data_IF_847667307701
#
_entry.id   IF_847667307701
#
_cell.length_a   1.000
_cell.length_b   1.000
_cell.length_c   1.000
_cell.angle_alpha   90.00
_cell.angle_beta   90.00
_cell.angle_gamma   90.00
#
_symmetry.space_group_name_H-M   'P 1'
#
loop_
_entity.id
_entity.type
_entity.pdbx_description
1 polymer ?
#
# COMPACT_ATOMS: atom_id res chain seq x y z
N UNK A 1 22.28 -15.08 -17.91
CA UNK A 1 20.87 -14.03 -18.62
C UNK A 1 21.31 -12.74 -18.77
N UNK A 2 20.65 -12.18 -20.24
CA UNK A 2 21.06 -10.99 -20.84
C UNK A 2 19.68 -10.39 -21.11
N UNK A 3 19.88 -9.80 -21.20
CA UNK A 3 18.69 -8.58 -21.55
C UNK A 3 18.00 -8.68 -22.95
N UNK A 4 16.67 -8.78 -23.37
CA UNK A 4 16.39 -8.84 -24.79
C UNK A 4 16.70 -7.72 -25.59
N UNK A 5 17.13 -6.79 -25.09
CA UNK A 5 17.36 -5.29 -25.73
C UNK A 5 18.41 -4.73 -25.04
N UNK A 6 18.91 -3.85 -25.54
CA UNK A 6 19.88 -2.74 -24.91
C UNK A 6 19.42 -1.55 -24.71
N UNK A 7 18.30 -0.96 -25.33
CA UNK A 7 17.62 -0.07 -25.13
C UNK A 7 15.86 -0.51 -24.85
N UNK A 8 15.30 0.78 -24.01
CA UNK A 8 13.92 0.44 -23.12
C UNK A 8 13.51 1.77 -23.32
N UNK A 9 12.01 2.11 -23.77
CA UNK A 9 12.01 3.18 -23.46
C UNK A 9 11.48 3.51 -21.44
N UNK A 10 11.06 2.39 -20.96
CA UNK A 10 10.86 2.59 -19.44
C UNK A 10 11.84 1.21 -18.96
N UNK A 11 12.66 1.53 -17.95
CA UNK A 11 13.30 0.56 -17.05
C UNK A 11 12.00 0.82 -15.27
N UNK A 12 11.83 -0.06 -14.77
CA UNK A 12 11.15 -0.24 -13.22
C UNK A 12 12.69 -1.04 -12.84
N UNK A 13 12.52 -0.39 -11.50
CA UNK A 13 13.34 -1.10 -10.71
C UNK A 13 12.91 -1.75 -9.27
N UNK A 14 12.09 -2.59 -8.97
CA UNK A 14 11.32 -3.05 -8.24
C UNK A 14 10.19 -3.64 -8.43
N UNK A 15 9.74 -5.14 -8.44
CA UNK A 15 8.67 -5.42 -9.47
C UNK A 15 7.75 -6.08 -8.02
N UNK A 16 7.65 -5.02 -7.07
CA UNK A 16 6.21 -5.46 -6.10
C UNK A 16 4.75 -5.02 -6.33
N UNK A 17 4.13 -4.64 -5.76
CA UNK A 17 2.94 -4.73 -6.75
C UNK A 17 2.53 -3.03 -7.50
N UNK A 18 2.76 -2.11 -6.95
CA UNK A 18 2.98 -1.18 -7.54
C UNK A 18 3.85 -0.79 -8.80
N UNK A 19 5.17 -1.28 -8.76
CA UNK A 19 6.11 -1.32 -10.01
C UNK A 19 5.42 -1.85 -11.14
N UNK A 20 5.43 -3.76 -10.66
CA UNK A 20 4.94 -4.44 -11.73
C UNK A 20 3.48 -3.84 -12.06
N UNK A 21 2.50 -2.92 -11.65
CA UNK A 21 1.35 -2.96 -12.25
C UNK A 21 1.47 -1.52 -13.08
N UNK A 22 2.68 -0.61 -12.77
CA UNK A 22 2.55 0.04 -13.70
C UNK A 22 3.48 -0.19 -14.91
N UNK A 23 4.74 -1.19 -14.52
CA UNK A 23 4.90 -2.14 -15.86
C UNK A 23 3.91 -2.88 -17.03
N UNK A 24 2.63 -3.50 -16.55
CA UNK A 24 1.87 -4.15 -17.11
C UNK A 24 0.80 -3.01 -17.62
N UNK A 25 0.42 -1.78 -16.96
CA UNK A 25 0.14 -0.68 -17.71
C UNK A 25 0.92 0.23 -19.18
N UNK A 26 1.80 -0.15 -18.79
CA UNK A 26 2.86 0.73 -19.82
C UNK A 26 2.61 0.02 -20.92
N UNK A 27 3.07 -1.43 -20.85
CA UNK A 27 3.21 -2.79 -21.68
C UNK A 27 2.17 -2.41 -22.09
N UNK A 28 0.72 -2.58 -21.51
CA UNK A 28 -1.00 -2.49 -22.44
C UNK A 28 -0.50 -1.14 -23.82
N UNK A 29 0.14 -0.15 -23.02
CA UNK A 29 0.38 1.02 -23.62
C UNK A 29 1.16 0.99 -25.08
N UNK A 30 1.50 -0.36 -25.37
CA UNK A 30 2.37 -0.65 -26.99
C UNK A 30 4.30 -0.35 -26.33
N UNK A 31 4.64 0.20 -25.32
CA UNK A 31 5.99 0.77 -24.65
C UNK A 31 6.89 -0.47 -24.70
N UNK A 32 8.23 -0.56 -24.53
CA UNK A 32 8.85 -1.46 -24.50
C UNK A 32 9.64 -1.34 -22.92
N UNK A 33 9.04 -2.35 -21.86
CA UNK A 33 9.13 -2.17 -20.54
C UNK A 33 10.62 -3.51 -20.31
N UNK A 34 11.52 -2.73 -18.89
CA UNK A 34 11.96 -3.99 -18.46
C UNK A 34 11.54 -3.76 -17.01
N UNK A 35 11.47 -4.67 -16.50
CA UNK A 35 11.09 -4.68 -14.77
C UNK A 35 12.27 -5.34 -14.27
N UNK A 36 12.91 -4.59 -13.10
CA UNK A 36 14.34 -5.18 -12.54
C UNK A 36 14.10 -5.50 -11.10
N UNK A 37 14.02 -6.72 -10.42
CA UNK A 37 13.96 -7.40 -9.27
C UNK A 37 14.45 -8.30 -8.83
N UNK A 38 15.77 -8.48 -7.73
CA UNK A 38 16.30 -9.72 -7.56
C UNK A 38 15.77 -10.21 -6.55
N UNK A 39 14.25 -10.15 -6.14
CA UNK A 39 13.48 -11.00 -5.72
C UNK A 39 12.55 -11.15 -6.13
N UNK A 40 12.09 -11.24 -7.76
CA UNK A 40 10.75 -11.60 -8.15
C UNK A 40 10.72 -13.01 -8.27
N UNK A 41 10.25 -13.66 -6.82
CA UNK A 41 10.10 -14.96 -6.74
C UNK A 41 8.38 -15.12 -7.28
N UNK A 42 8.01 -16.40 -7.68
CA UNK A 42 6.88 -16.69 -8.25
C UNK A 42 5.89 -16.58 -7.33
N UNK A 43 4.51 -16.22 -7.16
CA UNK A 43 3.70 -16.73 -5.71
C UNK A 43 3.32 -18.61 -5.66
N UNK A 44 3.54 -18.57 -4.75
CA UNK A 44 3.03 -19.88 -4.43
C UNK A 44 1.16 -20.67 -4.30
N UNK A 45 0.84 -20.45 -5.39
CA UNK A 45 -0.68 -20.48 -5.32
C UNK A 45 -1.69 -22.02 -4.67
N UNK A 46 -0.88 -22.99 -4.68
CA UNK A 46 -0.86 -23.82 -3.83
C UNK A 46 -1.04 -23.96 -2.38
N UNK A 47 -0.65 -22.79 -1.60
CA UNK A 47 -0.47 -22.80 -0.46
C UNK A 47 -1.42 -22.31 0.25
N UNK A 48 -2.38 -23.21 1.37
CA UNK A 48 -3.31 -23.06 1.92
C UNK A 48 -3.53 -22.35 3.01
N UNK A 49 -2.87 -21.43 3.29
CA UNK A 49 -2.04 -20.99 4.10
C UNK A 49 -1.86 -19.02 3.57
N UNK A 50 -2.78 -18.11 4.10
CA UNK A 50 -2.16 -17.04 3.26
C UNK A 50 -0.86 -16.22 3.37
N UNK A 51 -0.59 -15.54 3.10
CA UNK A 51 0.93 -14.98 3.22
C UNK A 51 0.52 -14.08 4.49
N UNK A 52 1.78 -13.71 5.17
CA UNK A 52 1.82 -12.68 6.46
C UNK A 52 1.52 -11.00 5.56
N UNK A 53 1.95 -10.82 4.31
CA UNK A 53 1.88 -9.49 3.90
C UNK A 53 0.15 -9.46 3.33
N UNK A 54 -0.08 -8.89 3.85
CA UNK A 54 -1.47 -8.71 3.16
C UNK A 54 -2.40 -7.51 2.97
N UNK A 55 -2.35 -6.71 1.95
CA UNK A 55 -2.82 -5.04 1.67
C UNK A 55 -4.56 -5.14 1.49
N UNK A 56 -5.02 -4.20 2.09
CA UNK A 56 -6.27 -3.86 1.28
C UNK A 56 -6.40 -2.84 0.10
N UNK A 57 -6.72 -3.44 -0.93
CA UNK A 57 -6.60 -2.44 -2.04
C UNK A 57 -8.19 -1.84 -2.20
N UNK A 58 -8.49 -0.69 -2.28
CA UNK A 58 -9.57 0.37 -2.82
C UNK A 58 -10.13 0.04 -3.45
N UNK A 59 -11.99 -0.08 -3.77
CA UNK A 59 -12.38 0.39 -4.84
C UNK A 59 -11.62 1.01 -6.04
N UNK A 60 -11.08 2.29 -5.88
CA UNK A 60 -10.18 2.63 -7.00
C UNK A 60 -9.42 2.06 -7.33
N UNK A 61 -8.55 1.60 -6.49
CA UNK A 61 -7.44 0.97 -7.10
C UNK A 61 -7.95 -0.57 -7.65
N UNK A 62 -9.22 -1.19 -7.13
CA UNK A 62 -9.31 -2.38 -7.88
C UNK A 62 -9.89 -2.04 -9.04
N UNK A 63 -10.49 -1.15 -9.69
CA UNK A 63 -10.86 -0.90 -10.39
C UNK A 63 -9.68 -0.38 -11.64
N UNK A 64 -8.82 0.61 -11.07
CA UNK A 64 -7.36 0.79 -11.67
C UNK A 64 -6.76 -0.32 -12.78
N UNK A 65 -6.61 -1.44 -10.94
CA UNK A 65 -5.82 -3.07 -11.77
C UNK A 65 -6.91 -3.48 -12.43
N UNK A 66 -8.39 -3.40 -12.48
CA UNK A 66 -9.06 -3.95 -13.64
C UNK A 66 -9.28 -3.37 -15.30
N UNK A 67 -8.74 -2.00 -15.51
CA UNK A 67 -8.55 -2.24 -16.69
C UNK A 67 -6.96 -1.95 -17.10
N UNK A 68 -5.99 -2.26 -16.05
CA UNK A 68 -4.41 -2.72 -16.74
C UNK A 68 -4.92 -4.47 -16.93
N UNK A 69 -5.83 -4.78 -16.60
CA UNK A 69 -5.90 -6.18 -16.84
C UNK A 69 -5.33 -7.13 -15.62
N UNK A 70 -4.47 -6.73 -14.49
CA UNK A 70 -4.39 -7.01 -13.48
C UNK A 70 -5.22 -7.89 -12.90
N UNK A 71 -6.16 -7.41 -12.42
CA UNK A 71 -7.24 -7.99 -10.85
C UNK A 71 -7.73 -9.34 -11.51
N UNK A 72 -8.02 -9.06 -12.85
CA UNK A 72 -8.63 -10.80 -13.57
C UNK A 72 -7.67 -11.77 -13.27
N UNK A 73 -6.04 -11.51 -12.98
CA UNK A 73 -5.26 -12.70 -13.41
C UNK A 73 -4.96 -12.90 -11.52
N UNK A 74 -5.75 -12.55 -11.17
CA UNK A 74 -6.08 -12.98 -9.20
C UNK A 74 -6.72 -14.34 -8.69
N UNK A 75 -6.18 -14.96 -8.06
CA UNK A 75 -7.15 -16.29 -8.02
C UNK A 75 -8.22 -16.15 -6.81
N UNK A 76 -9.83 -16.25 -7.42
CA UNK A 76 -10.73 -15.19 -6.85
C UNK A 76 -11.52 -15.63 -5.43
N UNK A 77 -10.52 -17.41 -5.45
CA UNK A 77 -10.96 -17.95 -3.84
C UNK A 77 -10.08 -17.31 -3.15
N UNK A 78 -8.87 -16.64 -3.16
CA UNK A 78 -7.75 -15.79 -2.58
C UNK A 78 -8.48 -14.87 -2.14
N UNK A 79 -9.45 -13.98 -2.81
CA UNK A 79 -9.85 -12.49 -2.83
C UNK A 79 -10.87 -12.51 -1.56
N UNK A 80 -10.46 -11.59 -0.39
CA UNK A 80 -11.80 -11.11 0.82
C UNK A 80 -11.88 -9.91 0.27
N UNK A 81 -13.16 -9.52 -0.29
CA UNK A 81 -14.11 -8.31 -0.05
C UNK A 81 -14.83 -8.50 1.31
N UNK A 82 -14.46 -6.53 1.30
CA UNK A 82 -15.29 -6.04 2.66
C UNK A 82 -15.88 -4.98 1.89
N UNK A 83 -17.47 -4.78 3.21
CA UNK A 83 -18.48 -3.96 2.39
C UNK A 83 -19.09 -2.86 3.46
N UNK A 84 -17.91 -3.20 4.98
CA UNK A 84 -18.38 -2.37 5.87
C UNK A 84 -17.30 -2.42 6.98
N UNK A 85 -16.63 -1.12 7.25
CA UNK A 85 -15.55 -0.48 7.91
C UNK A 85 -15.82 0.06 9.00
N UNK A 86 -16.01 -0.03 10.00
CA UNK A 86 -15.92 0.72 12.08
C UNK A 86 -14.65 0.85 11.86
N UNK A 87 -14.98 2.36 12.56
CA UNK A 87 -13.82 2.99 13.41
C UNK A 87 -14.24 3.13 14.83
N UNK A 88 -14.02 2.50 15.60
CA UNK A 88 -14.68 2.66 16.97
C UNK A 88 -13.15 3.48 18.05
N UNK A 89 -13.69 4.24 18.88
CA UNK A 89 -12.91 4.42 20.11
C UNK A 89 -13.42 4.01 21.27
N UNK A 90 -12.35 3.68 22.34
CA UNK A 90 -13.03 3.35 23.90
C UNK A 90 -13.73 4.61 24.28
N UNK A 91 -14.17 5.64 24.30
CA UNK A 91 -15.07 6.36 24.49
C UNK A 91 -16.48 6.19 24.20
N UNK A 92 -16.76 4.51 23.81
CA UNK A 92 -18.00 4.27 22.75
C UNK A 92 -18.21 5.06 21.68
N UNK A 93 -17.40 5.81 20.89
CA UNK A 93 -17.80 6.17 19.33
C UNK A 93 -17.70 5.07 18.99
N UNK A 94 -18.72 4.55 17.58
CA UNK A 94 -18.81 3.89 16.71
C UNK A 94 -18.96 4.61 15.49
N UNK A 95 -17.97 5.11 14.52
CA UNK A 95 -18.33 5.24 13.08
C UNK A 95 -18.17 4.05 11.84
N UNK A 96 -19.33 3.60 11.53
CA UNK A 96 -19.78 2.46 10.50
C UNK A 96 -19.90 3.12 9.10
N UNK A 97 -19.02 2.76 8.27
CA UNK A 97 -18.86 2.87 6.73
C UNK A 97 -19.34 1.90 6.07
N UNK A 98 -20.61 1.69 5.25
CA UNK A 98 -21.16 1.06 4.52
C UNK A 98 -21.09 1.61 2.90
N UNK A 99 -20.83 0.07 2.34
CA UNK A 99 -20.71 0.31 0.90
C UNK A 99 -21.60 1.17 0.32
N UNK A 100 -22.58 0.44 0.26
CA UNK A 100 -24.29 0.71 0.19
C UNK A 100 -24.60 2.09 0.21
N UNK A 101 -24.10 2.76 1.17
CA UNK A 101 -24.55 4.54 1.26
C UNK A 101 -23.90 5.29 0.04
N UNK A 102 -23.14 4.20 -0.54
CA UNK A 102 -22.56 5.08 -1.81
C UNK A 102 -22.69 4.53 -3.12
N UNK A 103 -24.05 3.80 -3.03
CA UNK A 103 -24.24 2.23 -4.15
C UNK A 103 -23.12 1.75 -5.00
N UNK A 104 -22.13 1.02 -4.25
CA UNK A 104 -21.01 0.25 -3.91
C UNK A 104 -22.25 -1.55 -3.56
N UNK A 105 -20.89 -2.55 -4.52
CA UNK A 105 -20.93 -3.93 -3.30
C UNK A 105 -20.08 -3.84 -2.43
N UNK A 106 -18.55 -3.08 -2.51
CA UNK A 106 -17.58 -3.10 -1.40
C UNK A 106 -17.06 -2.47 -1.10
N UNK A 107 -15.88 -1.91 -0.58
CA UNK A 107 -15.26 -0.84 0.04
C UNK A 107 -14.14 -1.22 -0.62
N UNK A 108 -13.52 -2.40 -0.54
CA UNK A 108 -12.14 -2.51 -1.06
C UNK A 108 -12.23 -4.47 -0.90
N UNK A 109 -10.88 -4.71 -1.28
CA UNK A 109 -10.72 -6.45 -1.32
C UNK A 109 -9.08 -6.58 -0.32
N UNK A 110 -9.30 -7.67 0.30
CA UNK A 110 -7.91 -7.97 1.23
C UNK A 110 -6.98 -9.04 -0.03
N UNK A 111 -6.18 -8.47 -0.26
CA UNK A 111 -4.70 -9.36 -1.37
C UNK A 111 -3.75 -9.86 -0.78
N UNK A 112 -3.47 -10.72 -0.92
CA UNK A 112 -1.30 -10.91 -0.03
C UNK A 112 -0.68 -10.17 -1.18
N UNK A 113 -0.02 -9.59 -1.27
CA UNK A 113 0.89 -8.59 -1.44
C UNK A 113 2.13 -9.27 -2.40
N UNK A 114 2.09 -10.57 -2.26
CA UNK A 114 3.13 -11.17 -3.05
C UNK A 114 1.62 -11.58 -4.43
N UNK A 115 0.82 -12.17 -4.62
CA UNK A 115 -0.06 -12.81 -5.18
C UNK A 115 -0.76 -11.35 -6.08
N UNK A 116 -0.64 -10.81 -5.76
CA UNK A 116 -0.69 -9.23 -6.67
C UNK A 116 0.30 -8.82 -7.58
N UNK A 117 1.30 -8.82 -7.02
CA UNK A 117 2.55 -8.55 -7.71
C UNK A 117 2.92 -9.43 -8.78
N UNK A 118 2.48 -10.59 -8.38
CA UNK A 118 2.59 -11.41 -9.56
C UNK A 118 2.29 -11.70 -10.61
N UNK A 119 0.59 -11.44 -10.13
CA UNK A 119 -0.28 -11.31 -11.22
C UNK A 119 -0.10 -10.28 -12.36
N UNK A 120 0.46 -9.01 -11.81
CA UNK A 120 1.11 -7.76 -12.57
C UNK A 120 2.16 -8.46 -13.45
N UNK A 121 2.67 -9.32 -12.83
CA UNK A 121 4.42 -9.34 -13.71
C UNK A 121 3.95 -10.77 -14.46
N UNK A 122 3.13 -11.31 -14.62
CA UNK A 122 2.23 -12.43 -15.68
C UNK A 122 1.65 -11.89 -16.46
N UNK A 123 2.38 -10.50 -17.18
CA UNK A 123 1.76 -9.89 -18.36
C UNK A 123 2.48 -10.56 -19.26
N UNK A 124 1.37 -10.94 -20.33
CA UNK A 124 2.11 -11.71 -21.76
C UNK A 124 3.70 -10.33 -22.15
N UNK A 125 4.61 -10.99 -22.90
CA UNK A 125 5.62 -10.24 -23.07
C UNK A 125 6.19 -9.60 -22.35
N UNK A 126 6.03 -8.76 -20.80
CA UNK A 126 6.50 -8.53 -19.95
C UNK A 126 7.84 -8.93 -19.73
N UNK A 127 8.63 -8.08 -20.17
CA UNK A 127 10.01 -8.33 -19.27
C UNK A 127 10.70 -8.52 -18.20
N UNK A 128 10.34 -9.49 -17.24
CA UNK A 128 11.33 -9.11 -15.55
C UNK A 128 12.35 -9.95 -15.68
N UNK A 129 13.46 -9.86 -15.23
CA UNK A 129 14.88 -9.92 -14.70
C UNK A 129 15.23 -9.67 -13.21
N UNK A 130 15.66 -10.59 -12.68
CA UNK A 130 16.13 -10.61 -11.55
C UNK A 130 17.78 -9.94 -11.17
N UNK A 131 17.59 -8.82 -11.64
CA UNK A 131 18.80 -7.99 -11.65
C UNK A 131 18.83 -6.43 -10.68
N UNK A 132 19.63 -5.94 -10.33
CA UNK A 132 19.77 -4.88 -9.61
C UNK A 132 20.35 -3.61 -10.38
N UNK A 133 20.11 -2.48 -10.24
CA UNK A 133 20.99 -1.43 -10.57
C UNK A 133 21.86 -1.04 -9.73
N UNK A 134 23.47 -1.18 -10.68
CA UNK A 134 24.30 -0.84 -9.44
C UNK A 134 24.66 0.42 -10.05
N UNK A 135 25.07 0.88 -11.23
CA UNK A 135 25.37 2.53 -11.65
C UNK A 135 23.84 2.91 -12.41
N UNK A 136 24.23 4.08 -11.92
CA UNK A 136 22.83 4.88 -13.02
C UNK A 136 23.68 6.58 -13.40
N UNK A 137 23.35 6.70 -14.66
CA UNK A 137 23.78 8.22 -15.31
C UNK A 137 22.86 9.00 -16.19
N UNK A 138 22.60 10.12 -15.96
CA UNK A 138 21.42 10.47 -17.37
C UNK A 138 22.48 11.49 -18.08
N UNK A 139 22.82 10.85 -19.10
CA UNK A 139 23.59 11.37 -20.18
C UNK A 139 22.55 11.66 -21.50
N UNK A 140 22.86 12.86 -22.14
CA UNK A 140 22.34 13.31 -23.66
C UNK A 140 20.24 12.22 -24.09
N UNK A 141 19.94 13.17 -22.79
CA UNK A 141 18.27 12.55 -22.51
C UNK A 141 18.14 11.22 -22.55
N UNK A 142 18.63 10.35 -21.67
CA UNK A 142 18.38 8.77 -21.53
C UNK A 142 19.30 8.65 -20.50
N UNK A 143 18.58 7.40 -19.85
CA UNK A 143 19.58 6.92 -18.65
C UNK A 143 20.27 5.79 -19.07
N UNK A 144 21.72 5.67 -18.63
CA UNK A 144 22.87 4.95 -18.88
C UNK A 144 22.53 4.07 -17.53
N UNK A 145 22.20 2.62 -17.90
CA UNK A 145 22.45 1.94 -16.10
C UNK A 145 23.51 0.79 -16.48
N UNK A 146 23.93 0.59 -15.28
CA UNK A 146 24.73 -0.60 -14.92
C UNK A 146 24.23 -1.96 -14.22
N UNK A 147 23.93 -2.86 -14.25
CA UNK A 147 23.71 -3.96 -13.38
C UNK A 147 24.70 -5.27 -13.32
N UNK A 148 24.34 -5.88 -12.68
CA UNK A 148 25.11 -7.21 -12.56
C UNK A 148 25.05 -7.82 -13.66
N UNK A 149 24.28 -8.20 -14.72
CA UNK A 149 24.58 -8.97 -15.75
C UNK A 149 25.01 -7.88 -17.16
N UNK A 150 24.22 -6.58 -17.36
CA UNK A 150 24.46 -5.89 -18.06
C UNK A 150 24.65 -4.39 -18.32
N UNK A 151 25.05 -3.89 -19.28
CA UNK A 151 24.64 -2.55 -19.24
C UNK A 151 23.55 -2.21 -20.32
N UNK A 152 22.89 -1.58 -20.02
CA UNK A 152 21.63 -1.27 -20.79
C UNK A 152 21.00 0.83 -20.81
N UNK A 153 20.23 0.89 -21.78
CA UNK A 153 20.15 2.65 -21.99
C UNK A 153 18.25 2.78 -21.31
N UNK A 154 17.62 3.51 -21.33
CA UNK A 154 16.07 3.91 -21.66
C UNK A 154 15.68 5.28 -21.11
N UNK A 155 14.75 5.51 -21.94
CA UNK A 155 14.00 6.83 -22.25
C UNK A 155 13.49 7.24 -20.41
N UNK A 156 13.07 6.34 -19.67
CA UNK A 156 12.66 7.09 -18.51
C UNK A 156 13.17 5.65 -17.47
N UNK A 157 13.35 6.69 -16.18
CA UNK A 157 13.72 5.16 -14.94
C UNK A 157 12.53 5.24 -14.24
N UNK A 158 11.73 4.54 -13.47
CA UNK A 158 10.86 4.52 -12.68
C UNK A 158 11.38 3.41 -11.58
N UNK A 159 11.78 4.19 -10.04
CA UNK A 159 11.88 3.69 -8.69
C UNK A 159 11.01 3.67 -7.86
N UNK A 160 10.65 2.10 -7.79
CA UNK A 160 9.43 1.29 -6.73
C UNK A 160 10.32 0.40 -5.97
N UNK A 161 11.70 0.82 -5.75
CA UNK A 161 12.08 -0.49 -4.78
C UNK A 161 11.33 -0.80 -3.15
N UNK A 162 10.45 0.08 -2.85
CA UNK A 162 9.88 0.24 -1.59
C UNK A 162 10.17 1.26 -0.50
N UNK A 163 10.27 0.99 0.66
CA UNK A 163 10.37 2.21 1.54
C UNK A 163 12.25 1.89 1.69
N UNK A 164 13.36 1.13 1.42
CA UNK A 164 14.01 1.27 1.77
C UNK A 164 15.13 0.84 0.51
N UNK A 165 14.86 2.05 -0.46
CA UNK A 165 15.29 2.49 -1.79
C UNK A 165 16.38 2.89 -2.16
N UNK A 166 17.55 1.98 -2.42
CA UNK A 166 18.90 2.33 -2.54
C UNK A 166 18.88 2.99 -3.61
N UNK A 167 18.24 3.16 -4.94
CA UNK A 167 18.22 3.95 -5.96
C UNK A 167 17.67 4.87 -5.72
N UNK A 168 17.05 5.32 -4.93
CA UNK A 168 16.60 6.66 -4.65
C UNK A 168 17.03 7.39 -3.84
N UNK A 169 18.07 7.18 -3.14
CA UNK A 169 18.57 8.08 -2.25
C UNK A 169 20.20 8.29 -3.10
N UNK A 170 20.56 7.19 -4.26
CA UNK A 170 21.65 7.29 -4.86
C UNK A 170 21.65 8.58 -5.50
N UNK A 171 20.34 8.50 -6.15
CA UNK A 171 19.71 9.62 -7.65
C UNK A 171 19.60 10.90 -6.45
N UNK A 172 19.48 10.83 -5.41
CA UNK A 172 19.47 11.89 -4.59
C UNK A 172 18.07 12.95 -4.24
N UNK A 173 17.15 11.65 -4.66
CA UNK A 173 15.64 11.95 -4.01
C UNK A 173 15.58 12.36 -2.91
N UNK A 174 15.80 13.83 -2.63
CA UNK A 174 15.51 14.51 -1.37
C UNK A 174 14.54 14.02 -0.51
N UNK A 175 13.70 13.52 0.88
CA UNK A 175 12.68 13.18 1.39
C UNK A 175 12.71 13.84 2.79
N UNK A 176 11.37 13.85 3.28
CA UNK A 176 11.33 14.50 4.89
C UNK A 176 10.11 13.09 5.27
N UNK A 177 10.82 12.51 6.76
CA UNK A 177 10.28 12.10 7.58
C UNK A 177 11.17 12.11 8.43
N UNK A 178 10.26 11.23 9.60
CA UNK A 178 10.27 10.65 11.07
C UNK A 178 10.15 9.42 10.92
N UNK A 179 10.77 8.24 12.07
CA UNK A 179 9.88 6.97 12.59
C UNK A 179 9.15 7.33 13.88
N UNK A 180 7.82 6.59 13.72
CA UNK A 180 6.91 6.96 14.69
C UNK A 180 7.62 5.94 16.10
N UNK A 181 7.40 6.47 17.19
CA UNK A 181 7.39 5.55 18.58
C UNK A 181 6.46 4.51 18.70
N UNK A 182 6.20 4.19 17.76
CA UNK A 182 5.14 2.92 16.94
C UNK A 182 5.98 2.00 16.24
N UNK A 183 4.94 0.35 16.45
CA UNK A 183 5.80 -0.46 16.02
C UNK A 183 4.29 -0.98 15.41
N UNK A 184 4.25 -1.74 14.30
CA UNK A 184 2.95 -2.94 13.76
C UNK A 184 3.46 -4.18 14.04
N UNK A 185 2.09 -4.95 14.75
CA UNK A 185 2.39 -6.47 15.31
C UNK A 185 1.12 -7.15 14.36
N UNK A 186 1.55 -7.83 13.77
CA UNK A 186 0.68 -8.39 12.81
C UNK A 186 0.63 -10.12 13.14
N UNK A 187 -0.95 -10.52 13.24
CA UNK A 187 -0.93 -12.30 13.41
C UNK A 187 -1.80 -12.36 12.58
N UNK A 188 -1.35 -13.67 11.96
CA UNK A 188 -2.15 -14.51 11.16
C UNK A 188 -3.21 -15.49 12.36
N UNK A 189 -3.94 -15.78 11.81
CA UNK A 189 -5.07 -16.60 12.67
C UNK A 189 -6.27 -17.31 11.77
N UNK A 190 -6.03 -18.44 12.57
CA UNK A 190 -7.55 -19.49 11.84
C UNK A 190 -8.49 -19.36 12.86
N UNK A 191 -9.69 -18.73 12.00
CA UNK A 191 -10.94 -18.68 13.01
C UNK A 191 -11.73 -19.98 12.50
N UNK A 192 -12.53 -20.46 14.04
CA UNK A 192 -13.23 -21.46 14.18
C UNK A 192 -14.55 -21.43 13.25
N UNK A 193 -15.20 -20.11 13.30
CA UNK A 193 -15.94 -19.78 12.04
C UNK A 193 -15.94 -18.77 11.13
N UNK A 194 -16.57 -18.34 9.73
CA UNK A 194 -16.33 -17.75 9.20
C UNK A 194 -17.21 -16.12 9.93
N UNK A 195 -16.14 -14.96 9.68
CA UNK A 195 -16.87 -13.68 10.02
C UNK A 195 -17.41 -12.94 8.81
N UNK A 196 -17.94 -12.46 8.93
CA UNK A 196 -18.75 -11.35 7.88
C UNK A 196 -17.85 -9.96 7.00
N UNK A 197 -18.37 -10.11 6.08
CA UNK A 197 -17.53 -8.93 5.06
C UNK A 197 -17.34 -7.59 5.84
N UNK A 198 -16.44 -7.91 6.95
CA UNK A 198 -16.76 -6.31 7.50
C UNK A 198 -15.04 -6.39 8.12
N UNK A 199 -14.51 -5.43 8.18
CA UNK A 199 -13.33 -4.97 8.77
C UNK A 199 -13.36 -4.19 9.59
N UNK A 200 -12.84 -3.86 10.84
CA UNK A 200 -13.11 -2.67 11.90
C UNK A 200 -11.82 -2.47 12.06
N UNK A 201 -11.48 -1.35 12.47
CA UNK A 201 -10.32 -0.76 13.37
C UNK A 201 -10.70 -0.02 14.86
N UNK A 202 -10.38 -0.51 16.13
CA UNK A 202 -10.47 0.32 17.55
C UNK A 202 -9.05 1.01 18.00
N UNK A 203 -9.53 2.11 18.27
CA UNK A 203 -8.65 2.73 19.23
C UNK A 203 -8.38 2.71 20.56
N UNK A 204 -7.17 2.37 21.45
CA UNK A 204 -7.14 1.84 22.47
C UNK A 204 -6.29 3.29 23.43
N UNK A 205 -6.27 2.79 24.76
CA UNK A 205 -5.70 3.95 25.21
C UNK A 205 -3.53 3.47 24.90
N UNK A 206 -3.79 2.76 24.47
CA UNK A 206 -2.05 2.13 23.79
C UNK A 206 -1.93 1.76 22.87
N UNK A 207 -2.65 2.34 21.92
CA UNK A 207 -2.44 2.65 20.60
C UNK A 207 -3.49 2.11 19.88
N UNK A 208 -3.66 1.14 18.91
CA UNK A 208 -5.22 0.41 18.00
C UNK A 208 -4.65 -1.06 17.82
N UNK A 209 -5.48 -1.53 17.83
CA UNK A 209 -5.84 -2.70 17.03
C UNK A 209 -7.07 -3.04 15.72
N UNK A 210 -6.57 -3.82 15.26
CA UNK A 210 -7.57 -4.39 13.31
C UNK A 210 -7.67 -5.18 13.61
N UNK A 211 -8.98 -5.95 12.74
CA UNK A 211 -9.96 -6.86 12.22
C UNK A 211 -9.55 -6.72 10.68
N UNK A 212 -8.57 -7.66 9.95
CA UNK A 212 -8.66 -7.94 8.81
C UNK A 212 -9.05 -9.18 8.44
N UNK A 213 -10.08 -9.58 7.74
CA UNK A 213 -10.66 -10.79 7.33
C UNK A 213 -9.75 -11.40 6.23
N UNK A 214 -9.59 -12.70 6.02
CA UNK A 214 -8.95 -13.38 4.77
C UNK A 214 -9.75 -14.42 4.21
N UNK A 215 -9.58 -15.03 3.21
CA UNK A 215 -9.95 -16.42 2.92
C UNK A 215 -9.81 -17.64 3.65
N UNK A 216 -11.01 -18.21 3.30
CA UNK A 216 -11.07 -19.50 4.12
C UNK A 216 -10.96 -19.58 5.89
N UNK A 217 -11.36 -18.40 6.13
CA UNK A 217 -11.48 -18.28 7.63
C UNK A 217 -10.28 -17.70 8.32
N UNK A 218 -9.22 -17.38 7.49
CA UNK A 218 -8.18 -16.43 7.91
C UNK A 218 -9.03 -15.88 8.11
N UNK A 219 -7.89 -14.93 9.32
CA UNK A 219 -7.72 -13.19 9.41
C UNK A 219 -6.29 -12.74 10.05
N UNK A 220 -6.11 -11.50 9.41
CA UNK A 220 -5.01 -11.25 10.33
C UNK A 220 -5.38 -10.02 10.72
N UNK A 221 -4.52 -10.22 12.49
CA UNK A 221 -4.81 -9.27 13.88
C UNK A 221 -3.78 -8.28 13.78
N UNK A 222 -4.02 -7.17 13.31
CA UNK A 222 -3.15 -5.75 13.81
C UNK A 222 -3.50 -5.47 14.60
N UNK A 223 -1.95 -5.04 15.50
CA UNK A 223 -1.80 -4.32 16.83
C UNK A 223 -1.21 -3.36 16.41
N UNK A 224 -1.11 -2.12 16.48
CA UNK A 224 -0.23 -0.57 17.21
C UNK A 224 0.28 -0.62 18.48
N UNK A 225 1.87 -0.42 18.66
CA UNK A 225 2.03 -0.39 20.19
C UNK A 225 3.56 0.20 19.99
N UNK A 226 3.46 0.65 21.37
CA UNK A 226 5.51 1.20 20.98
C UNK A 226 5.98 -0.03 20.72
N UNK A 227 6.73 0.04 20.54
CA UNK A 227 8.16 -0.02 19.87
C UNK A 227 8.94 -1.19 20.79
N UNK A 228 8.91 -1.18 22.17
CA UNK A 228 9.12 -2.08 23.21
C UNK A 228 8.16 -2.98 23.43
N UNK A 229 7.02 -2.57 23.79
CA UNK A 229 5.67 -3.77 24.38
C UNK A 229 5.78 -4.78 22.59
N UNK A 230 6.03 -4.24 21.15
CA UNK A 230 5.76 -5.41 20.13
C UNK A 230 7.23 -6.29 19.85
N UNK A 231 8.65 -5.51 20.65
CA UNK A 231 9.38 -6.46 20.69
C UNK A 231 9.20 -7.01 22.15
N UNK A 232 9.02 -6.82 22.99
CA UNK A 232 8.47 -8.07 24.16
C UNK A 232 7.66 -9.38 23.53
N UNK A 233 6.39 -8.68 22.88
CA UNK A 233 5.18 -10.22 22.38
C UNK A 233 5.73 -10.64 21.07
N UNK A 234 7.03 -10.36 20.40
CA UNK A 234 7.22 -10.84 19.40
C UNK A 234 8.33 -11.97 19.93
N UNK A 235 9.21 -11.51 21.05
CA UNK A 235 10.06 -12.56 21.59
C UNK A 235 9.62 -13.27 22.56
N UNK A 236 8.29 -13.31 23.16
CA UNK A 236 7.68 -14.28 24.07
C UNK A 236 7.05 -15.57 22.77
N UNK A 237 6.83 -16.63 24.02
CA UNK A 237 6.35 -18.03 23.33
C UNK A 237 4.91 -17.72 22.06
N UNK A 238 4.98 -18.96 21.07
CA UNK A 238 3.49 -19.08 20.54
C UNK A 238 2.04 -18.90 21.43
N UNK A 239 2.38 -19.23 22.46
CA UNK A 239 1.45 -19.65 23.81
C UNK A 239 0.94 -18.30 23.99
N UNK A 240 2.12 -17.78 24.61
CA UNK A 240 2.00 -16.63 25.32
C UNK A 240 0.90 -15.23 24.45
N UNK A 241 2.03 -15.14 23.34
CA UNK A 241 1.46 -14.52 22.13
C UNK A 241 -0.47 -15.08 21.37
N UNK A 242 -0.27 -15.76 21.35
CA UNK A 242 -1.50 -16.85 21.52
C UNK A 242 -3.05 -15.78 22.62
N UNK A 243 -2.56 -15.97 23.74
CA UNK A 243 -2.79 -15.85 25.07
C UNK A 243 -3.22 -14.18 24.93
N UNK A 244 -2.39 -13.44 24.72
CA UNK A 244 -2.75 -12.00 24.35
C UNK A 244 -3.77 -11.91 23.61
N UNK A 245 -3.49 -12.43 22.19
CA UNK A 245 -4.36 -11.48 21.11
C UNK A 245 -5.89 -12.52 21.57
N UNK A 246 -5.74 -13.82 22.47
CA UNK A 246 -7.71 -13.98 23.26
C UNK A 246 -7.99 -13.09 23.28
N UNK A 247 -6.94 -12.81 24.58
CA UNK A 247 -7.81 -11.53 25.62
C UNK A 247 -8.12 -9.98 24.88
N UNK A 248 -7.34 -9.92 23.67
CA UNK A 248 -8.08 -8.83 23.22
C UNK A 248 -8.90 -8.94 22.16
N UNK A 249 -9.16 -10.09 21.77
CA UNK A 249 -10.26 -10.22 20.71
C UNK A 249 -11.17 -11.16 20.87
N UNK A 250 -11.61 -11.82 21.71
CA UNK A 250 -11.93 -12.65 22.39
C UNK A 250 -14.06 -12.37 22.18
N UNK A 251 -13.97 -11.38 22.48
CA UNK A 251 -15.29 -10.29 22.79
C UNK A 251 -16.05 -9.91 21.03
N UNK A 252 -14.93 -9.97 20.11
CA UNK A 252 -15.05 -9.31 18.84
C UNK A 252 -15.04 -10.65 17.81
N UNK A 253 -14.69 -11.60 18.23
CA UNK A 253 -14.16 -13.00 17.13
C UNK A 253 -15.02 -13.90 18.10
N UNK A 254 -15.01 -15.13 16.70
CA UNK A 254 -15.02 -16.37 16.99
C UNK A 254 -13.62 -17.16 17.73
N UNK A 255 -13.57 -18.10 18.13
CA UNK A 255 -12.57 -18.80 18.50
C UNK A 255 -11.76 -18.81 17.54
N UNK A 256 -10.20 -19.04 18.02
CA UNK A 256 -9.43 -18.92 16.97
C UNK A 256 -7.79 -19.42 17.40
N UNK A 257 -7.46 -20.51 16.35
CA UNK A 257 -5.61 -20.87 16.32
C UNK A 257 -4.82 -19.45 15.65
N UNK A 258 -3.65 -19.35 16.71
CA UNK A 258 -2.54 -18.86 16.01
C UNK A 258 -1.41 -19.50 15.18
N UNK A 259 -1.17 -18.87 14.24
CA UNK A 259 -0.79 -19.72 12.81
C UNK A 259 0.79 -19.01 12.96
N UNK A 260 1.12 -17.43 13.12
CA UNK A 260 2.30 -16.99 13.04
C UNK A 260 2.27 -15.93 13.58
N UNK A 261 3.16 -14.63 13.71
CA UNK A 261 3.15 -13.11 13.38
C UNK A 261 4.38 -12.80 12.92
N UNK A 262 4.78 -11.31 12.88
CA UNK A 262 5.06 -10.08 12.21
C UNK A 262 5.40 -9.51 12.61
N UNK A 263 6.31 -8.55 12.91
CA UNK A 263 6.39 -7.02 12.81
C UNK A 263 7.48 -6.63 12.45
N UNK A 264 6.89 -4.97 12.11
CA UNK A 264 8.25 -4.22 11.73
C UNK A 264 7.43 -2.17 12.22
N UNK A 265 8.76 -1.88 12.21
CA UNK A 265 8.66 -0.24 12.50
C UNK A 265 7.67 0.57 11.32
N UNK A 266 7.53 1.89 12.60
CA UNK A 266 6.19 2.66 11.40
C UNK A 266 7.36 3.83 10.92
N UNK A 267 7.20 3.92 9.60
CA UNK A 267 7.99 5.20 9.41
C UNK A 267 6.94 6.08 8.49
N UNK A 268 7.17 7.36 8.72
CA UNK A 268 6.30 8.51 7.89
C UNK A 268 7.65 9.03 6.87
N UNK A 269 7.25 9.01 5.80
CA UNK A 269 8.64 9.19 4.68
C UNK A 269 7.81 9.79 3.81
N UNK A 270 8.03 11.08 2.80
CA UNK A 270 7.91 11.64 1.66
C UNK A 270 8.93 12.18 0.71
N UNK A 271 9.04 11.72 -0.22
CA UNK A 271 10.29 12.61 -1.37
C UNK A 271 9.57 14.06 -1.35
N UNK A 272 10.33 15.15 -1.42
CA UNK A 272 9.80 16.62 -2.02
C UNK A 272 9.55 16.24 -3.37
N UNK A 273 10.11 15.97 -4.29
CA UNK A 273 9.81 16.16 -5.73
C UNK A 273 10.21 14.43 -6.53
N UNK A 274 9.08 13.71 -6.42
CA UNK A 274 9.29 12.37 -6.80
C UNK A 274 9.54 12.31 -8.62
N UNK A 275 9.04 13.43 -9.50
CA UNK A 275 9.76 13.18 -10.71
C UNK A 275 10.52 14.36 -11.13
N UNK A 276 11.83 14.16 -11.55
CA UNK A 276 12.66 15.12 -12.20
C UNK A 276 13.42 14.25 -13.00
N UNK A 277 14.30 14.86 -14.10
CA UNK A 277 15.21 13.94 -15.03
C UNK A 277 14.53 12.64 -15.64
N UNK A 278 13.52 12.76 -15.94
CA UNK A 278 12.97 11.26 -16.75
C UNK A 278 13.38 10.62 -15.82
N UNK A 279 13.21 10.34 -14.40
CA UNK A 279 13.45 9.51 -13.51
C UNK A 279 11.97 9.79 -12.37
N UNK A 280 11.36 9.07 -12.19
CA UNK A 280 9.96 8.78 -11.76
C UNK A 280 10.03 7.77 -9.97
N UNK A 281 9.81 8.33 -9.04
CA UNK A 281 9.65 7.21 -7.85
C UNK A 281 8.30 7.65 -7.39
N UNK A 282 7.91 5.95 -6.82
CA UNK A 282 6.50 5.71 -6.76
C UNK A 282 6.45 5.04 -5.51
N UNK A 283 4.95 4.79 -5.05
CA UNK A 283 4.94 3.77 -3.90
C UNK A 283 5.48 4.10 -2.62
N UNK A 284 5.92 3.04 -2.17
CA UNK A 284 6.64 3.06 -0.38
C UNK A 284 7.85 4.08 -0.71
N UNK A 285 8.70 3.71 -2.40
CA UNK A 285 9.89 4.40 -2.46
C UNK A 285 9.90 5.78 -2.26
N UNK A 286 8.90 6.50 -2.96
CA UNK A 286 7.94 8.01 -2.70
C UNK A 286 7.23 8.71 -1.16
N UNK A 287 6.46 7.89 -1.07
CA UNK A 287 6.29 8.09 0.20
C UNK A 287 5.70 6.44 1.18
N UNK A 288 5.70 7.14 2.86
CA UNK A 288 5.04 5.92 3.65
C UNK A 288 4.31 6.60 4.38
N UNK A 289 3.54 6.47 5.32
CA UNK A 289 2.23 7.04 5.94
C UNK A 289 2.08 5.74 7.20
N UNK A 290 1.57 6.67 8.10
CA UNK A 290 1.04 5.35 9.13
C UNK A 290 -0.49 4.56 8.60
N UNK A 291 0.07 3.18 8.96
CA UNK A 291 -0.93 2.40 7.97
C UNK A 291 -2.76 2.02 8.54
N UNK A 292 -2.84 3.29 9.58
CA UNK A 292 -3.65 3.46 10.51
C UNK A 292 -4.96 2.72 9.70
N UNK A 293 -5.39 2.88 8.26
CA UNK A 293 -6.74 2.95 7.40
C UNK A 293 -5.81 1.63 5.68
N UNK A 294 -5.00 1.25 6.15
CA UNK A 294 -4.03 0.68 4.92
C UNK A 294 -4.57 1.23 3.26
N UNK A 295 -3.86 2.32 3.53
CA UNK A 295 -4.24 3.53 2.85
C UNK A 295 -2.56 3.49 1.59
N UNK A 296 -1.02 3.33 2.22
CA UNK A 296 0.02 3.18 1.69
C UNK A 296 -0.18 2.63 0.57
N UNK A 297 -0.47 1.30 0.03
CA UNK A 297 -0.39 1.10 -1.29
C UNK A 297 -1.13 1.36 -2.08
N UNK A 298 -2.55 1.94 -2.35
CA UNK A 298 -3.41 2.53 -2.71
C UNK A 298 -2.63 4.28 -3.03
N UNK A 299 -2.09 4.75 -2.35
CA UNK A 299 -1.38 6.14 -2.92
C UNK A 299 -0.47 5.58 -4.13
N UNK A 300 0.39 4.37 -3.95
CA UNK A 300 1.33 4.12 -4.83
C UNK A 300 0.19 3.74 -6.13
N UNK A 301 -0.49 3.23 -5.95
CA UNK A 301 -1.33 2.97 -7.29
C UNK A 301 -2.44 4.40 -7.90
N UNK A 302 -2.49 5.58 -7.07
CA UNK A 302 -3.00 6.84 -7.61
C UNK A 302 -1.46 7.28 -8.02
N UNK A 303 -0.07 6.59 -7.79
CA UNK A 303 1.16 7.42 -8.55
C UNK A 303 0.67 6.86 -9.96
N UNK A 304 0.63 5.53 -10.17
CA UNK A 304 0.84 5.01 -11.05
C UNK A 304 -0.25 5.85 -12.29
N UNK A 305 -1.38 5.74 -11.61
CA UNK A 305 -2.84 6.16 -12.57
C UNK A 305 -2.54 7.78 -12.92
N UNK A 306 -2.11 8.41 -12.01
CA UNK A 306 -1.59 9.93 -12.73
C UNK A 306 -0.49 9.91 -13.94
N UNK A 307 0.35 8.44 -13.49
CA UNK A 307 1.57 8.68 -14.71
C UNK A 307 1.22 8.54 -16.11
N UNK A 308 0.23 7.17 -15.63
CA UNK A 308 -0.47 6.56 -17.13
C UNK A 308 -1.59 7.22 -17.68
N UNK A 309 -2.41 8.06 -16.99
CA UNK A 309 -3.04 9.52 -17.41
C UNK A 309 -2.09 10.47 -18.54
N UNK A 310 -0.83 10.72 -17.57
CA UNK A 310 -0.28 11.70 -18.30
C UNK A 310 0.36 11.19 -19.55
N UNK A 311 1.12 10.38 -19.62
CA UNK A 311 1.37 9.13 -20.73
C UNK A 311 0.55 9.50 -21.69
N UNK A 312 -1.43 8.62 -21.33
CA UNK A 312 -2.13 8.87 -22.43
C UNK A 312 -2.10 9.81 -23.00
N UNK A 313 -2.53 10.91 -22.52
CA UNK A 313 -2.73 12.66 -23.32
C UNK A 313 -1.49 12.62 -23.85
N UNK A 314 -0.24 12.74 -23.25
CA UNK A 314 1.00 13.43 -23.98
C UNK A 314 1.78 12.74 -24.46
N UNK A 315 2.12 11.37 -24.55
CA UNK A 315 2.77 10.71 -25.21
C UNK A 315 4.22 10.25 -24.48
N UNK A 316 5.32 9.74 -24.62
CA UNK A 316 6.58 9.75 -24.11
C UNK A 316 7.38 10.99 -24.31
N UNK A 317 7.02 11.48 -25.46
CA UNK A 317 8.14 12.84 -25.50
C UNK A 317 7.37 13.63 -24.78
N UNK A 318 6.22 13.55 -24.96
CA UNK A 318 5.19 15.08 -24.47
C UNK A 318 5.48 15.06 -22.31
N UNK A 319 5.76 13.76 -21.95
CA UNK A 319 6.04 13.51 -20.81
C UNK A 319 7.52 14.10 -20.11
N UNK A 320 8.35 13.92 -21.19
CA UNK A 320 9.59 14.94 -20.90
C UNK A 320 9.55 16.55 -20.27
N UNK A 321 8.17 17.08 -20.50
CA UNK A 321 8.33 18.23 -20.38
C UNK A 321 8.30 19.07 -18.89
N UNK A 322 8.88 19.96 -18.63
CA UNK A 322 9.34 20.01 -17.33
C UNK A 322 7.64 20.65 -16.58
N UNK A 323 6.82 21.47 -17.46
CA UNK A 323 5.53 21.51 -16.64
C UNK A 323 4.72 20.08 -16.13
N UNK A 324 4.74 19.18 -17.37
CA UNK A 324 4.25 18.37 -16.69
C UNK A 324 4.65 17.67 -15.36
N UNK A 325 6.23 17.59 -15.13
CA UNK A 325 6.76 17.09 -13.96
C UNK A 325 6.20 17.70 -12.79
N UNK A 326 6.09 19.37 -12.93
CA UNK A 326 5.81 20.07 -11.73
C UNK A 326 4.59 20.04 -11.73
N UNK A 327 3.34 19.41 -12.27
CA UNK A 327 1.96 19.18 -12.53
C UNK A 327 1.73 18.09 -11.71
N UNK A 328 2.76 17.19 -12.05
CA UNK A 328 2.22 15.72 -11.10
C UNK A 328 3.04 15.90 -9.89
N UNK A 329 4.23 16.34 -9.51
CA UNK A 329 4.65 16.75 -8.39
C UNK A 329 3.97 17.59 -7.62
N UNK A 330 3.39 18.80 -7.91
CA UNK A 330 2.32 19.66 -7.25
C UNK A 330 1.34 18.26 -6.76
N UNK A 331 0.35 17.92 -7.94
CA UNK A 331 -1.13 17.14 -7.48
C UNK A 331 -0.43 15.84 -6.65
N UNK A 332 0.68 15.33 -6.87
CA UNK A 332 0.89 13.64 -5.85
C UNK A 332 1.38 14.55 -4.56
N UNK A 333 1.77 15.34 -4.44
CA UNK A 333 2.06 16.02 -2.96
C UNK A 333 1.03 16.35 -1.80
N UNK A 334 0.00 17.08 -2.56
CA UNK A 334 -1.45 17.53 -2.04
C UNK A 334 -1.99 15.98 -1.41
N UNK A 335 -1.94 15.46 -2.65
CA UNK A 335 -3.17 13.77 -2.45
C UNK A 335 -2.31 13.20 -1.27
N UNK A 336 -0.77 13.35 -0.82
CA UNK A 336 -0.16 12.61 -0.03
C UNK A 336 -0.17 13.09 1.23
N UNK A 337 0.15 14.61 1.15
CA UNK A 337 0.23 15.28 2.62
C UNK A 337 -1.30 15.05 2.98
N UNK A 338 -2.22 15.36 2.29
CA UNK A 338 -3.74 15.05 2.75
C UNK A 338 -3.89 14.25 3.72
N UNK A 339 -3.41 12.83 2.72
CA UNK A 339 -3.75 11.38 3.88
C UNK A 339 -3.09 11.26 4.79
N UNK A 340 -1.82 11.60 4.51
CA UNK A 340 -0.81 11.37 5.91
C UNK A 340 -1.02 11.98 6.80
N UNK A 341 -1.68 13.66 6.99
CA UNK A 341 -2.38 14.52 7.82
C UNK A 341 -3.18 13.96 8.32
N UNK A 342 -3.87 13.30 7.96
CA UNK A 342 -5.09 12.86 8.04
C UNK A 342 -4.98 11.58 9.38
N UNK A 343 -4.01 10.23 8.80
CA UNK A 343 -3.53 9.36 9.34
C UNK A 343 -2.13 10.05 10.69
N UNK A 344 -1.85 11.19 10.86
CA UNK A 344 -1.31 11.35 11.68
C UNK A 344 -2.15 12.17 12.86
N UNK A 345 -3.53 13.00 12.26
CA UNK A 345 -4.19 13.12 13.53
C UNK A 345 -4.70 12.11 13.76
N UNK A 346 -5.44 11.26 13.29
CA UNK A 346 -5.97 10.30 14.13
C UNK A 346 -4.45 9.34 14.96
N UNK A 347 -3.32 9.36 14.98
CA UNK A 347 -2.16 8.71 15.71
C UNK A 347 -2.14 9.34 16.60
N UNK A 348 -2.15 10.99 16.52
CA UNK A 348 -1.48 11.77 17.36
C UNK A 348 -2.95 11.73 18.67
N UNK A 349 -3.79 11.83 18.15
CA UNK A 349 -5.58 12.23 18.86
C UNK A 349 -5.30 10.85 19.92
N UNK A 350 -5.02 9.83 19.63
CA UNK A 350 -4.47 8.57 20.20
C UNK A 350 -3.46 8.50 21.42
N UNK A 351 -2.44 9.40 21.55
CA UNK A 351 -1.43 9.62 21.89
C UNK A 351 -1.65 10.11 23.79
N UNK A 352 -1.15 9.55 25.30
CA UNK A 352 -1.56 9.76 25.99
C UNK A 352 -0.81 11.43 26.57
N UNK A 353 -0.09 11.40 25.77
CA UNK A 353 0.18 12.93 26.19
C UNK A 353 -0.68 14.24 25.40
N UNK A 354 -1.48 14.07 24.34
CA UNK A 354 -2.53 14.81 23.47
C UNK A 354 -4.00 14.25 24.37
N UNK A 355 -4.25 13.76 25.10
CA UNK A 355 -5.18 13.26 25.99
C UNK A 355 -6.32 14.05 25.70
N UNK A 356 -5.84 15.80 25.74
CA UNK A 356 -7.48 16.45 25.37
C UNK A 356 -7.99 16.31 24.12
N UNK A 357 -7.28 16.15 23.36
CA UNK A 357 -7.92 15.95 22.05
C UNK A 357 -8.76 14.67 21.53
N UNK A 358 -8.91 13.63 22.54
CA UNK A 358 -9.87 12.69 22.95
C UNK A 358 -11.11 13.23 22.46
N UNK A 359 -11.59 13.90 23.23
CA UNK A 359 -13.40 14.33 23.37
C UNK A 359 -13.62 15.03 22.03
N UNK A 360 -12.70 15.66 21.54
CA UNK A 360 -13.00 15.89 20.04
C UNK A 360 -12.70 15.11 18.40
N UNK A 361 -12.03 14.12 18.84
CA UNK A 361 -11.90 12.75 18.08
C UNK A 361 -13.44 12.49 18.11
N UNK A 362 -13.45 12.11 19.25
CA UNK A 362 -15.10 11.42 19.66
C UNK A 362 -16.56 12.14 19.52
N UNK A 363 -16.30 13.49 19.55
CA UNK A 363 -16.94 14.23 18.74
C UNK A 363 -16.97 13.93 17.24
N UNK A 364 -15.78 14.36 16.26
CA UNK A 364 -15.86 14.19 15.14
C UNK A 364 -16.26 12.41 14.57
N UNK A 365 -16.31 11.51 15.00
CA UNK A 365 -16.58 10.15 14.97
C UNK A 365 -18.06 10.31 14.82
N UNK A 366 -18.64 10.45 16.18
CA UNK A 366 -20.13 10.31 16.50
C UNK A 366 -20.76 11.51 15.41
N UNK A 367 -20.18 12.81 15.01
CA UNK A 367 -20.72 13.83 13.99
C UNK A 367 -20.66 12.67 12.93
N UNK A 368 -19.65 12.50 12.24
CA UNK A 368 -19.49 11.87 11.43
C UNK A 368 -20.60 10.35 10.58
N UNK A 369 -20.56 10.22 12.08
CA UNK A 369 -22.01 8.64 12.45
C UNK A 369 -23.46 9.31 11.67
N UNK A 370 -23.23 10.70 12.47
CA UNK A 370 -25.10 10.90 12.37
C UNK A 370 -25.13 12.07 10.86
N UNK A 371 -24.26 12.44 10.39
CA UNK A 371 -24.25 13.23 9.37
C UNK A 371 -23.84 12.49 7.70
N UNK A 372 -25.20 11.65 7.37
CA UNK A 372 -24.82 10.68 6.38
C UNK A 372 -23.75 11.18 5.34
N UNK A 373 -24.56 12.51 4.88
CA UNK A 373 -23.12 13.41 3.72
C UNK A 373 -22.49 13.23 3.73
N UNK A 374 -21.42 14.00 4.99
CA UNK A 374 -20.20 13.58 5.63
C UNK A 374 -19.68 12.58 5.54
N UNK A 375 -20.44 11.63 6.08
CA UNK A 375 -20.23 10.34 6.01
C UNK A 375 -19.51 9.62 4.77
N UNK A 376 -20.52 9.76 4.04
CA UNK A 376 -20.47 9.52 2.44
C UNK A 376 -19.41 10.21 1.61
N UNK A 377 -19.15 11.31 2.20
CA UNK A 377 -17.82 12.35 1.34
C UNK A 377 -16.40 11.74 2.08
N UNK A 378 -16.42 11.48 3.20
CA UNK A 378 -14.87 10.92 3.89
C UNK A 378 -14.94 9.50 2.85
N UNK A 379 -16.06 8.55 3.25
CA UNK A 379 -15.96 7.32 2.69
C UNK A 379 -15.37 7.69 1.18
N UNK A 380 -15.82 8.32 0.17
CA UNK A 380 -15.73 8.47 -1.12
C UNK A 380 -14.42 9.33 -1.20
N UNK A 381 -13.92 9.62 -0.29
CA UNK A 381 -12.32 10.53 -0.57
C UNK A 381 -11.78 9.27 0.28
N UNK A 382 -11.82 8.40 0.80
CA UNK A 382 -11.12 7.32 1.48
C UNK A 382 -10.94 6.23 0.32
N UNK A 383 -12.33 5.43 -0.43
CA UNK A 383 -11.87 4.74 -1.54
C UNK A 383 -11.40 5.08 -2.52
N UNK A 384 -10.95 6.78 -2.84
CA UNK A 384 -10.61 7.37 -4.25
C UNK A 384 -11.43 7.48 -5.05
N UNK A 385 -12.31 8.07 -4.68
CA UNK A 385 -13.88 8.05 -5.80
C UNK A 385 -14.30 9.25 -6.24
N UNK A 386 -13.45 10.41 -5.39
CA UNK A 386 -13.49 11.80 -5.93
C UNK A 386 -11.85 11.95 -6.69
N UNK A 387 -12.17 12.81 -7.48
CA UNK A 387 -10.99 12.94 -8.60
C UNK A 387 -10.21 14.22 -7.58
N UNK A 388 -8.80 14.02 -7.67
CA UNK A 388 -8.30 15.18 -6.91
C UNK A 388 -8.31 16.30 -7.89
#
# INVERSE_FOLDING_TARGET
MTFKKSHYQFVISGAGMVGASLAAALHQLGYTCLLLDPQNAPFKMDAKTPDMRVSSISLSSIKWLQQQGVWQRLTPQRLKYYNVLSVRDVAGSDCQFDASSINELYLGCFVENQHLADAARRQPELEVSPARIQTSQFKDGQWQLTTELNSLSCDFLVIAEGANSNLRDKLGFAGIGNQYPQSCYCALVKLSAPVNDHTWQTFTNTGAHALLPLFDNYASLILYRSAEQVRQLKQSSEAEQSQYLNKLFTHHLPAFDFVQAASFPLHRYQVKTPWQNQALVIGDAAHSIHPLAGQGVNLGFRDTAEFIRLIKQHGLEGIKRTHLQLSYNVKRWFDVQSMASTMDLLYYSNQPELSFLKPARSILFNTTAQIKPLQQLILKLAIGKIPH
#
